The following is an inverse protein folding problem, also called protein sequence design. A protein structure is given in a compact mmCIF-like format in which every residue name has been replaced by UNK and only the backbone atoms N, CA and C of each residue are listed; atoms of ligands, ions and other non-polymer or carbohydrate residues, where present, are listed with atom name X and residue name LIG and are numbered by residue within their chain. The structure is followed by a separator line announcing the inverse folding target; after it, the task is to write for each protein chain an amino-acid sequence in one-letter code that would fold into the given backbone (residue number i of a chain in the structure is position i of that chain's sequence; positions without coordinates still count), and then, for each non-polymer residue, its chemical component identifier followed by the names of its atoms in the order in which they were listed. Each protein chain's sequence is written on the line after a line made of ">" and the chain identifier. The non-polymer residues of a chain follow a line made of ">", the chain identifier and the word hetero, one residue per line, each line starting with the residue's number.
data_IF_833180124379
#
_entry.id   IF_833180124379
#
_cell.length_a   1.000
_cell.length_b   1.000
_cell.length_c   1.000
_cell.angle_alpha   90.00
_cell.angle_beta   90.00
_cell.angle_gamma   90.00
#
_symmetry.space_group_name_H-M   'P 1'
#
loop_
_entity.id
_entity.type
_entity.pdbx_description
1 polymer ?
#
# COMPACT_ATOMS: atom_id res chain seq x y z
N UNK A 1 -6.19 -2.09 18.35
CA UNK A 1 -6.60 -2.29 17.02
C UNK A 1 -5.95 -3.09 16.38
N UNK A 2 -6.42 -4.58 15.70
CA UNK A 2 -5.75 -5.66 15.13
C UNK A 2 -5.92 -6.08 13.70
N UNK A 3 -5.06 -5.83 12.65
CA UNK A 3 -5.12 -5.45 11.31
C UNK A 3 -5.62 -6.67 10.83
N UNK A 4 -6.92 -7.27 9.99
CA UNK A 4 -7.07 -8.61 9.58
C UNK A 4 -6.56 -8.51 8.16
N UNK A 5 -6.58 -9.60 7.16
CA UNK A 5 -6.30 -9.89 6.21
C UNK A 5 -7.38 -8.95 5.32
N UNK A 6 -8.51 -8.82 5.85
CA UNK A 6 -9.57 -8.63 4.83
C UNK A 6 -9.24 -7.12 4.67
N UNK A 7 -9.07 -6.76 5.98
CA UNK A 7 -8.88 -4.97 6.46
C UNK A 7 -7.40 -4.45 5.54
N UNK A 8 -6.54 -5.55 5.04
CA UNK A 8 -5.77 -4.92 4.44
C UNK A 8 -6.01 -5.13 2.82
N UNK A 9 -6.55 -6.29 2.58
CA UNK A 9 -6.78 -6.53 1.17
C UNK A 9 -8.15 -5.23 0.99
N UNK A 10 -8.94 -4.60 1.39
CA UNK A 10 -10.03 -3.68 1.60
C UNK A 10 -8.79 -2.30 1.04
N UNK A 11 -8.23 -2.09 2.35
CA UNK A 11 -7.18 -0.93 2.05
C UNK A 11 -6.45 -0.88 0.64
N UNK A 12 -5.90 -2.04 0.17
CA UNK A 12 -5.11 -2.04 -1.14
C UNK A 12 -6.14 -1.66 -2.32
N UNK A 13 -7.67 -2.34 -2.36
CA UNK A 13 -8.47 -2.20 -3.09
C UNK A 13 -9.14 -0.50 -3.23
N UNK A 14 -9.02 -0.12 -2.29
CA UNK A 14 -9.61 1.31 -2.44
C UNK A 14 -8.09 2.44 -2.71
N UNK A 15 -6.69 1.77 -2.41
CA UNK A 15 -5.54 2.28 -3.35
C UNK A 15 -5.91 2.24 -4.18
N UNK A 16 -5.97 1.06 -5.10
CA UNK A 16 -5.98 0.87 -6.46
C UNK A 16 -6.76 1.96 -7.26
N UNK A 17 -8.43 2.02 -6.39
CA UNK A 17 -9.73 2.53 -7.39
C UNK A 17 -8.68 3.89 -7.14
N UNK A 18 -8.12 4.80 -6.13
CA UNK A 18 -7.89 6.12 -6.38
C UNK A 18 -6.65 6.39 -6.96
N UNK A 19 -6.50 5.20 -7.97
CA UNK A 19 -4.86 5.36 -9.18
C UNK A 19 -3.57 4.85 -8.55
N UNK A 20 -3.67 4.62 -6.74
CA UNK A 20 -2.31 4.76 -6.17
C UNK A 20 -2.01 3.01 -6.38
N UNK A 21 -0.87 2.67 -6.49
CA UNK A 21 0.06 1.62 -6.12
C UNK A 21 1.33 1.66 -4.96
N UNK A 22 1.28 1.36 -4.15
CA UNK A 22 2.50 1.22 -3.48
C UNK A 22 3.76 0.30 -3.66
N UNK A 23 4.79 0.68 -4.32
CA UNK A 23 5.76 -0.10 -4.88
C UNK A 23 7.10 0.53 -4.36
N UNK A 24 8.37 -0.20 -4.76
CA UNK A 24 9.58 -0.88 -4.56
C UNK A 24 10.35 -0.25 -5.33
N UNK A 25 11.56 0.10 -5.61
CA UNK A 25 12.58 0.31 -6.70
C UNK A 25 13.49 -0.28 -6.12
N UNK A 26 13.45 -2.11 -7.54
CA UNK A 26 14.40 -2.65 -7.17
C UNK A 26 16.23 -2.55 -7.22
N UNK A 27 16.64 -1.46 -8.16
CA UNK A 27 17.40 -1.37 -7.95
C UNK A 27 18.00 0.56 -7.88
N UNK A 28 18.55 1.48 -6.86
CA UNK A 28 18.63 2.59 -6.43
C UNK A 28 18.70 3.84 -7.86
N UNK A 29 18.26 4.69 -8.30
CA UNK A 29 18.18 5.22 -9.26
C UNK A 29 18.23 4.93 -10.41
N UNK A 30 17.36 3.60 -10.40
CA UNK A 30 16.40 3.15 -11.85
C UNK A 30 15.25 2.99 -11.93
N UNK A 31 14.84 3.51 -13.37
CA UNK A 31 13.24 3.27 -13.57
C UNK A 31 12.40 2.18 -13.43
N UNK A 32 13.10 1.27 -12.62
CA UNK A 32 12.92 -0.08 -12.38
C UNK A 32 11.97 -0.36 -11.03
N UNK A 33 10.96 -0.66 -11.66
CA UNK A 33 9.63 -0.35 -9.90
C UNK A 33 8.87 -2.11 -9.95
N UNK A 34 8.97 -2.38 -8.63
CA UNK A 34 8.26 -4.04 -8.38
C UNK A 34 7.46 -3.37 -7.18
N UNK A 35 5.86 -3.75 -7.54
CA UNK A 35 4.63 -4.05 -6.89
C UNK A 35 4.67 -4.37 -4.65
N UNK A 36 5.02 -3.91 -3.99
CA UNK A 36 4.84 -4.81 -2.64
C UNK A 36 3.43 -6.28 -3.00
N UNK A 37 4.00 -6.63 -2.28
CA UNK A 37 2.85 -7.88 -2.10
C UNK A 37 1.50 -7.34 -1.45
N UNK A 38 0.52 -8.21 -1.41
CA UNK A 38 -1.18 -7.44 -1.57
C UNK A 38 -1.16 -6.84 0.27
N UNK A 39 -0.30 -7.97 0.87
CA UNK A 39 -0.62 -7.65 2.25
C UNK A 39 0.20 -6.40 2.79
N UNK A 40 1.55 -6.08 2.04
CA UNK A 40 2.25 -4.90 2.30
C UNK A 40 1.80 -3.42 1.63
N UNK A 41 1.27 -3.86 1.06
CA UNK A 41 0.86 -2.66 -0.35
C UNK A 41 -0.62 -2.14 0.91
N UNK A 42 -1.42 -3.05 1.36
CA UNK A 42 -2.49 -3.22 2.48
C UNK A 42 -2.06 -1.92 3.96
N UNK A 43 -1.38 -2.50 4.45
CA UNK A 43 -0.17 -2.36 5.47
C UNK A 43 0.21 -0.86 5.33
N UNK A 44 0.97 -0.52 4.24
CA UNK A 44 1.48 0.68 3.84
C UNK A 44 0.13 1.99 3.97
N UNK A 45 -1.00 1.68 2.70
CA UNK A 45 -2.07 2.55 2.38
C UNK A 45 -2.74 2.60 4.09
N UNK A 46 -2.95 1.93 4.99
CA UNK A 46 -3.78 2.29 6.02
C UNK A 46 -2.90 2.87 6.91
N UNK A 47 -1.74 2.68 6.83
CA UNK A 47 -0.90 4.13 7.64
C UNK A 47 -0.84 5.43 7.10
N UNK A 48 -0.86 5.47 5.94
CA UNK A 48 -0.93 6.54 4.95
C UNK A 48 -2.20 7.42 5.58
N UNK A 49 -3.01 6.53 5.41
CA UNK A 49 -4.87 6.93 5.87
C UNK A 49 -4.39 7.97 6.78
N UNK A 50 -4.20 6.52 8.20
CA UNK A 50 -4.45 7.28 9.34
C UNK A 50 -3.45 8.65 9.93
N UNK A 51 -2.49 8.69 9.30
CA UNK A 51 -2.07 10.03 8.87
C UNK A 51 -2.45 11.16 8.24
N UNK A 52 -3.18 11.00 7.66
CA UNK A 52 -4.29 12.25 6.79
C UNK A 52 -5.25 12.25 7.83
N UNK A 53 -6.16 11.49 8.40
CA UNK A 53 -6.91 12.14 9.62
C UNK A 53 -6.68 12.79 10.61
N UNK A 54 -5.24 12.82 11.03
CA UNK A 54 -4.49 13.38 11.90
C UNK A 54 -4.61 15.08 11.01
#
# INVERSE_FOLDING_TARGET
>A
YELTTETLKQARIHAVSRGVIWSFEIIPNSDTWEQYSFKLNGLIEDAYLKKLSH
#
